data_IF_940530753824
#
_entry.id   IF_940530753824
#
_cell.length_a   1.000
_cell.length_b   1.000
_cell.length_c   1.000
_cell.angle_alpha   90.00
_cell.angle_beta   90.00
_cell.angle_gamma   90.00
#
_symmetry.space_group_name_H-M   'P 1'
#
loop_
_entity.id
_entity.type
_entity.pdbx_description
1 polymer ?
#
# COMPACT_ATOMS: atom_id res chain seq x y z
N UNK A 1 5.22 24.08 8.41
CA UNK A 1 6.66 23.35 8.23
C UNK A 1 6.47 22.43 9.28
N UNK A 2 6.64 21.98 8.89
CA UNK A 2 7.07 20.74 10.62
C UNK A 2 7.92 19.40 9.36
N UNK A 3 9.05 19.29 8.97
CA UNK A 3 9.87 17.95 8.65
C UNK A 3 9.72 17.60 10.13
N UNK A 4 9.40 16.45 10.22
CA UNK A 4 9.43 15.21 11.23
C UNK A 4 9.88 14.06 10.54
N UNK A 5 11.37 13.93 10.56
CA UNK A 5 12.73 12.99 10.08
C UNK A 5 11.46 11.25 10.47
N UNK A 6 11.47 10.48 9.74
CA UNK A 6 11.17 9.39 9.74
C UNK A 6 11.63 8.63 11.38
N UNK A 7 10.76 8.03 12.30
CA UNK A 7 11.13 7.12 13.22
C UNK A 7 12.37 6.13 12.53
N UNK A 8 13.53 6.31 13.67
CA UNK A 8 14.69 5.85 13.32
C UNK A 8 14.50 3.93 13.40
N UNK A 9 14.98 2.89 12.81
CA UNK A 9 14.85 1.46 13.11
C UNK A 9 14.93 1.38 14.68
N UNK A 10 13.89 -0.03 14.87
CA UNK A 10 13.44 -0.80 15.73
C UNK A 10 13.72 -2.30 15.82
N UNK A 11 15.40 -2.49 16.14
CA UNK A 11 16.01 -3.62 15.86
C UNK A 11 14.88 -5.23 16.01
N UNK A 12 14.75 -6.07 15.53
CA UNK A 12 14.18 -6.98 15.57
C UNK A 12 13.13 -7.18 14.35
N UNK A 13 12.45 -6.48 13.70
CA UNK A 13 11.53 -6.64 12.70
C UNK A 13 12.30 -6.50 11.24
N UNK A 14 11.64 -7.29 10.43
CA UNK A 14 11.83 -7.44 9.60
C UNK A 14 11.67 -6.11 8.44
N UNK A 15 13.42 -6.16 7.91
CA UNK A 15 13.45 -4.15 7.52
C UNK A 15 12.46 -4.25 5.91
N UNK A 16 11.50 -3.53 6.65
CA UNK A 16 10.84 -2.83 5.38
C UNK A 16 11.77 -1.98 4.87
N UNK A 17 12.58 -2.14 3.51
CA UNK A 17 13.64 -1.50 2.94
C UNK A 17 12.54 -0.33 2.61
N UNK A 18 12.18 0.48 2.90
CA UNK A 18 11.37 1.37 2.30
C UNK A 18 12.68 2.98 1.54
N UNK A 19 11.74 2.82 0.31
CA UNK A 19 12.09 4.25 -0.70
C UNK A 19 11.69 5.46 -0.59
N UNK A 20 11.56 6.07 0.22
CA UNK A 20 10.95 7.79 -0.08
C UNK A 20 11.42 8.28 -1.02
N UNK A 21 12.36 8.60 -1.84
CA UNK A 21 12.90 9.08 -2.51
C UNK A 21 12.38 8.41 -3.45
N UNK A 22 11.34 7.50 -4.00
CA UNK A 22 10.76 6.56 -5.29
C UNK A 22 9.52 7.28 -5.35
N UNK A 23 9.13 7.54 -4.36
CA UNK A 23 7.71 7.72 -3.47
C UNK A 23 6.78 8.85 -4.51
N UNK A 24 7.23 9.64 -5.15
CA UNK A 24 7.08 10.89 -6.05
C UNK A 24 7.28 10.43 -7.99
N UNK A 25 7.69 9.44 -7.88
CA UNK A 25 8.30 9.20 -9.03
C UNK A 25 7.33 8.69 -10.60
N UNK A 26 5.79 8.77 -9.67
CA UNK A 26 4.99 7.98 -10.62
C UNK A 26 4.51 9.31 -11.25
N UNK A 27 4.61 10.69 -10.31
CA UNK A 27 4.30 12.01 -10.44
C UNK A 27 4.54 12.65 -11.81
N UNK A 28 6.10 11.60 -12.06
CA UNK A 28 6.84 12.40 -13.31
C UNK A 28 6.41 11.67 -14.61
N UNK A 29 5.91 10.55 -14.41
CA UNK A 29 5.80 9.66 -15.81
C UNK A 29 4.43 10.42 -16.30
N UNK A 30 4.71 10.27 -17.51
CA UNK A 30 3.78 10.63 -18.79
C UNK A 30 2.77 9.76 -19.07
N UNK A 31 3.52 8.53 -19.68
CA UNK A 31 2.95 7.43 -19.89
C UNK A 31 1.98 6.40 -18.86
N UNK A 32 0.79 6.01 -19.21
CA UNK A 32 -0.17 5.16 -17.83
C UNK A 32 0.95 3.92 -18.05
N UNK A 33 0.96 3.35 -16.84
CA UNK A 33 1.75 2.79 -16.47
C UNK A 33 0.92 1.35 -15.33
N UNK A 34 1.22 0.51 -15.33
CA UNK A 34 0.92 -0.36 -14.25
C UNK A 34 1.65 -0.85 -13.19
N UNK A 35 1.75 -0.11 -11.62
CA UNK A 35 2.63 -0.11 -10.74
C UNK A 35 2.48 -0.83 -9.64
N UNK A 36 3.42 -1.59 -9.84
CA UNK A 36 3.77 -3.02 -8.85
C UNK A 36 4.61 -2.57 -7.52
N UNK A 37 3.71 -2.12 -6.19
CA UNK A 37 4.07 -1.62 -5.06
C UNK A 37 5.15 -2.41 -3.83
N UNK A 38 4.80 -3.61 -4.30
CA UNK A 38 6.15 -4.53 -2.73
C UNK A 38 6.07 -5.99 -3.60
N UNK A 39 7.28 -5.87 -3.38
CA UNK A 39 7.44 -7.59 -3.82
C UNK A 39 7.75 -8.77 -2.82
N UNK A 40 7.99 -8.16 -1.82
CA UNK A 40 8.81 -8.87 -0.57
C UNK A 40 8.05 -8.98 0.58
N UNK A 41 8.09 -7.86 0.89
CA UNK A 41 7.58 -7.72 2.78
C UNK A 41 6.36 -7.34 2.25
N UNK A 42 5.48 -6.02 1.52
CA UNK A 42 4.11 -5.97 1.09
C UNK A 42 3.95 -4.47 1.57
N UNK A 43 3.00 -3.92 0.83
CA UNK A 43 2.82 -2.18 1.72
C UNK A 43 2.08 -2.44 3.03
N UNK A 44 1.28 -3.42 3.70
CA UNK A 44 1.02 -3.00 4.55
C UNK A 44 1.51 -3.91 5.97
N UNK A 45 2.89 -4.23 5.94
CA UNK A 45 3.91 -4.90 6.43
C UNK A 45 3.21 -3.78 8.14
N UNK A 46 3.53 -4.66 9.54
CA UNK A 46 3.52 -4.09 10.27
C UNK A 46 4.70 -3.19 10.63
N UNK A 47 5.39 -3.39 9.82
CA UNK A 47 6.53 -2.77 10.02
C UNK A 47 6.76 -1.26 9.23
N UNK A 48 6.03 -1.19 8.47
CA UNK A 48 5.54 -0.42 7.69
C UNK A 48 4.78 0.83 8.31
N UNK A 49 5.52 2.53 8.52
CA UNK A 49 4.30 3.40 8.85
C UNK A 49 3.17 3.37 8.31
N UNK A 50 2.16 3.80 9.16
CA UNK A 50 0.95 4.54 8.42
C UNK A 50 1.23 5.32 7.55
N UNK A 51 1.99 6.59 7.72
CA UNK A 51 2.40 7.76 7.41
C UNK A 51 2.82 7.63 5.92
N UNK A 52 3.57 6.78 5.56
CA UNK A 52 4.16 6.17 4.55
C UNK A 52 3.02 5.37 3.48
N UNK A 53 1.82 5.01 3.96
CA UNK A 53 1.77 3.98 3.32
C UNK A 53 0.14 5.56 2.65
N UNK A 54 -0.51 6.07 4.19
CA UNK A 54 -0.78 7.42 3.45
C UNK A 54 -0.28 7.96 2.79
N UNK A 55 1.05 8.31 2.45
CA UNK A 55 1.51 9.47 1.69
C UNK A 55 1.55 8.87 0.65
N UNK A 56 1.86 7.44 0.24
CA UNK A 56 1.74 6.43 -1.03
C UNK A 56 0.09 6.81 -1.47
N UNK A 57 -0.97 6.35 -0.95
CA UNK A 57 -2.47 6.72 -1.23
C UNK A 57 -2.40 7.62 -2.24
N UNK A 58 -2.35 9.47 -1.16
CA UNK A 58 -2.12 10.63 -1.95
C UNK A 58 -1.19 10.80 -3.35
N UNK A 59 -0.31 9.84 -3.58
CA UNK A 59 0.52 9.67 -4.74
C UNK A 59 -0.36 9.00 -5.27
N UNK A 60 -0.87 7.81 -5.10
CA UNK A 60 -1.65 7.24 -6.19
C UNK A 60 -2.59 7.94 -7.17
N UNK A 61 -3.60 8.69 -5.91
CA UNK A 61 -4.82 9.36 -6.52
C UNK A 61 -4.40 10.93 -6.93
N UNK A 62 -3.10 11.62 -6.93
CA UNK A 62 -2.87 12.41 -7.58
C UNK A 62 -2.12 11.89 -9.03
N UNK A 63 -1.29 10.61 -9.11
CA UNK A 63 -1.07 10.08 -10.28
C UNK A 63 -2.11 8.99 -10.84
N UNK A 64 -3.12 9.44 -10.91
CA UNK A 64 -4.74 8.47 -11.25
C UNK A 64 -4.34 7.83 -13.12
N UNK A 65 -3.84 8.71 -14.01
CA UNK A 65 -3.40 7.90 -15.20
C UNK A 65 -2.47 6.45 -15.19
N UNK A 66 -1.97 6.80 -13.95
CA UNK A 66 -1.60 4.90 -13.47
C UNK A 66 -2.61 3.76 -12.66
N UNK A 67 -2.14 2.59 -12.82
CA UNK A 67 -2.85 1.95 -11.72
C UNK A 67 -1.96 0.97 -11.09
N UNK A 68 -2.21 1.63 -9.62
CA UNK A 68 -1.35 0.88 -8.95
C UNK A 68 -1.97 -0.64 -8.41
N UNK A 69 -0.87 -1.99 -8.45
CA UNK A 69 -1.38 -2.96 -7.94
C UNK A 69 -1.00 -3.21 -6.31
N UNK A 70 -1.66 -2.87 -5.24
CA UNK A 70 -1.76 -3.22 -4.30
C UNK A 70 -2.07 -4.40 -3.75
N UNK A 71 -1.32 -5.26 -3.58
CA UNK A 71 -1.60 -6.84 -3.16
C UNK A 71 -1.18 -7.11 -1.67
N UNK A 72 -2.03 -7.71 -0.56
CA UNK A 72 -1.66 -8.03 0.61
C UNK A 72 -2.28 -9.11 1.22
N UNK A 73 -1.41 -9.95 2.38
CA UNK A 73 -2.13 -10.94 2.88
C UNK A 73 -2.62 -10.67 4.28
N UNK A 74 -2.35 -9.17 4.79
CA UNK A 74 -2.95 -8.73 5.81
C UNK A 74 -3.86 -7.52 5.58
N UNK A 75 -5.72 -8.27 5.18
CA UNK A 75 -6.56 -7.45 5.22
C UNK A 75 -6.90 -6.67 6.12
N UNK A 76 -7.11 -7.20 7.40
CA UNK A 76 -6.98 -6.38 8.36
C UNK A 76 -6.43 -5.16 8.67
N UNK A 77 -5.46 -5.03 8.52
CA UNK A 77 -4.08 -3.94 8.27
C UNK A 77 -4.79 -3.34 7.16
N UNK A 78 -5.25 -3.52 5.77
CA UNK A 78 -5.79 -2.67 4.79
C UNK A 78 -7.38 -2.22 5.26
N UNK A 79 -8.00 -3.16 6.02
CA UNK A 79 -9.18 -2.18 6.41
C UNK A 79 -9.29 -1.30 7.48
N UNK A 80 -8.16 -1.31 8.41
CA UNK A 80 -7.45 -0.39 8.85
C UNK A 80 -7.03 1.02 8.26
N UNK A 81 -6.73 0.57 7.42
CA UNK A 81 -6.33 1.96 6.56
C UNK A 81 -7.17 2.15 4.85
N UNK A 82 -8.77 1.39 4.87
CA UNK A 82 -9.22 1.80 3.84
C UNK A 82 -9.87 3.12 4.15
N UNK A 83 -10.04 3.27 4.81
CA UNK A 83 -10.53 5.06 4.94
C UNK A 83 -9.95 6.09 4.34
N UNK A 84 -8.58 6.04 4.14
CA UNK A 84 -7.63 7.11 3.71
C UNK A 84 -7.60 6.62 2.31
N UNK A 85 -8.39 5.70 1.27
CA UNK A 85 -8.15 4.89 -0.13
C UNK A 85 -9.00 6.42 -0.89
N UNK A 86 -9.52 7.25 -0.40
CA UNK A 86 -10.31 8.58 -1.00
C UNK A 86 -11.15 7.37 -1.98
N UNK A 87 -11.94 8.46 -2.86
CA UNK A 87 -12.79 8.18 -3.95
C UNK A 87 -13.12 7.21 -5.21
N UNK A 88 -11.88 7.07 -5.56
CA UNK A 88 -11.97 6.89 -7.00
C UNK A 88 -10.62 5.34 -7.09
N UNK A 89 -11.40 4.25 -7.74
CA UNK A 89 -11.11 2.59 -7.87
C UNK A 89 -10.44 2.15 -9.20
N UNK A 90 -10.69 3.32 -10.31
CA UNK A 90 -10.40 3.05 -11.74
C UNK A 90 -8.56 3.10 -11.64
N UNK A 91 -8.11 3.92 -10.73
CA UNK A 91 -6.59 3.98 -10.57
C UNK A 91 -5.89 3.11 -9.53
N UNK A 92 -6.42 1.67 -8.73
CA UNK A 92 -6.33 0.62 -7.90
C UNK A 92 -6.80 -0.55 -8.49
N UNK A 93 -5.53 -1.27 -8.27
CA UNK A 93 -5.99 -2.85 -8.62
C UNK A 93 -5.44 -3.68 -7.11
N UNK A 94 -7.14 -3.39 -6.23
CA UNK A 94 -6.64 -4.02 -5.07
C UNK A 94 -6.74 -5.24 -4.89
N UNK A 95 -6.64 -6.02 -4.33
CA UNK A 95 -6.61 -7.61 -4.20
C UNK A 95 -5.94 -8.09 -2.62
N UNK A 96 -6.05 -9.47 -2.24
CA UNK A 96 -5.75 -10.44 -1.13
C UNK A 96 -5.08 -11.24 -1.58
N UNK A 97 -4.28 -12.00 -1.43
CA UNK A 97 -3.74 -13.25 -1.26
C UNK A 97 -4.49 -14.08 -0.68
N UNK A 98 -4.68 -15.10 -1.26
CA UNK A 98 -5.12 -16.37 -0.35
C UNK A 98 -4.66 -18.20 -0.80
N UNK A 99 -3.74 -18.39 -0.28
CA UNK A 99 -2.62 -19.44 -0.72
C UNK A 99 -3.19 -20.68 -0.69
N UNK A 100 -4.47 -21.27 0.30
CA UNK A 100 -5.13 -22.03 0.77
C UNK A 100 -6.49 -21.49 1.08
N UNK A 101 -7.61 -22.40 0.71
CA UNK A 101 -8.81 -22.14 1.36
C UNK A 101 -8.98 -21.63 2.59
N UNK A 102 -8.36 -22.09 3.73
CA UNK A 102 -8.21 -21.21 4.80
C UNK A 102 -8.47 -19.69 5.04
N UNK A 103 -7.56 -19.50 3.72
CA UNK A 103 -6.82 -17.74 4.25
C UNK A 103 -8.42 -17.26 2.93
N UNK A 104 -8.98 -17.99 1.89
CA UNK A 104 -9.88 -17.40 1.23
C UNK A 104 -11.00 -17.02 1.96
N UNK A 105 -11.39 -18.14 3.02
CA UNK A 105 -12.59 -17.78 4.03
C UNK A 105 -12.42 -17.45 4.99
N UNK A 106 -10.97 -17.01 5.71
CA UNK A 106 -10.75 -15.73 6.43
C UNK A 106 -10.88 -15.02 5.71
N UNK A 107 -10.11 -13.88 4.60
CA UNK A 107 -9.65 -12.82 3.77
C UNK A 107 -10.47 -12.78 3.08
N UNK A 108 -11.25 -13.32 2.19
CA UNK A 108 -12.13 -12.68 1.36
C UNK A 108 -13.36 -11.81 2.22
N UNK A 109 -14.09 -12.54 3.29
CA UNK A 109 -15.31 -12.02 3.86
C UNK A 109 -14.40 -10.52 4.25
N UNK A 110 -13.18 -10.35 5.07
CA UNK A 110 -12.62 -9.10 5.39
C UNK A 110 -12.87 -8.17 4.37
N UNK A 111 -12.25 -8.63 3.33
CA UNK A 111 -11.75 -7.69 1.81
C UNK A 111 -12.70 -7.03 1.17
N UNK A 112 -14.36 -7.64 1.44
CA UNK A 112 -15.48 -7.03 1.17
C UNK A 112 -16.24 -5.95 1.98
N UNK A 113 -15.27 -6.05 2.74
CA UNK A 113 -15.96 -4.39 3.86
C UNK A 113 -14.52 -2.88 3.58
N UNK A 114 -13.62 -3.50 2.46
CA UNK A 114 -12.26 -2.62 2.16
C UNK A 114 -13.09 -1.18 1.39
#
# INVERSE_FOLDING_TARGET
MLRKGWPRFRPGVARADLMPHRLLQPLHWRRPRMIFTSSMSGLFHEAVPDDFIVQMLQVRATANHHVFQLLTKRVERLLDISPYFGRTQSDVWLGVSAEKQFWAEHRLPLFSHV
#
